data_IF_485587847052
#
_entry.id   IF_485587847052
#
_cell.length_a   1.000
_cell.length_b   1.000
_cell.length_c   1.000
_cell.angle_alpha   90.00
_cell.angle_beta   90.00
_cell.angle_gamma   90.00
#
_symmetry.space_group_name_H-M   'P 1'
#
loop_
_entity.id
_entity.type
_entity.pdbx_description
1 polymer ?
#
# COMPACT_ATOMS: atom_id res chain seq x y z
N UNK A 1 -3.54 -57.62 15.61
CA UNK A 1 -2.48 -56.98 16.01
C UNK A 1 -1.52 -57.22 14.73
N UNK A 2 -0.94 -56.41 14.02
CA UNK A 2 -0.56 -56.26 12.76
C UNK A 2 1.34 -57.40 13.25
N UNK A 3 1.95 -57.94 12.41
CA UNK A 3 2.75 -58.93 12.81
C UNK A 3 4.25 -57.90 13.56
N UNK A 4 4.61 -58.04 13.75
CA UNK A 4 5.91 -57.60 14.16
C UNK A 4 6.89 -57.38 12.65
N UNK A 5 6.79 -58.01 12.00
CA UNK A 5 7.40 -58.30 10.39
C UNK A 5 6.92 -57.21 10.01
N UNK A 6 5.91 -57.18 9.45
CA UNK A 6 4.80 -56.18 8.46
C UNK A 6 4.93 -55.13 9.09
N UNK A 7 5.13 -54.57 10.45
CA UNK A 7 5.23 -53.11 11.27
C UNK A 7 6.50 -52.62 10.72
N UNK A 8 7.86 -53.70 10.32
CA UNK A 8 9.05 -53.15 10.17
C UNK A 8 9.07 -52.64 8.83
N UNK A 9 8.69 -53.72 7.97
CA UNK A 9 8.20 -53.66 6.63
C UNK A 9 7.78 -51.88 5.81
N UNK A 10 6.61 -52.11 6.79
CA UNK A 10 5.58 -50.74 6.29
C UNK A 10 6.55 -49.46 7.21
N UNK A 11 7.86 -49.82 8.19
CA UNK A 11 7.99 -48.23 8.74
C UNK A 11 9.52 -48.17 7.78
N UNK A 12 10.07 -49.34 7.00
CA UNK A 12 10.93 -48.99 6.10
C UNK A 12 10.38 -48.15 4.93
N UNK A 13 9.60 -48.74 4.52
CA UNK A 13 8.48 -47.97 3.27
C UNK A 13 8.56 -46.75 3.22
N UNK A 14 7.83 -46.37 4.43
CA UNK A 14 7.32 -44.94 5.09
C UNK A 14 8.96 -44.27 4.62
N UNK A 15 9.97 -44.34 5.65
CA UNK A 15 11.49 -44.06 5.66
C UNK A 15 11.41 -44.20 4.26
N UNK A 16 12.10 -44.35 3.46
CA UNK A 16 12.01 -44.60 1.80
C UNK A 16 10.79 -43.68 1.27
N UNK A 17 9.90 -43.52 1.17
CA UNK A 17 9.21 -42.66 0.96
C UNK A 17 9.50 -41.19 0.99
N UNK A 18 9.78 -41.24 2.22
CA UNK A 18 10.10 -39.66 2.95
C UNK A 18 11.12 -39.17 2.26
N UNK A 19 12.48 -40.01 2.37
CA UNK A 19 13.49 -39.75 1.87
C UNK A 19 13.93 -39.30 0.23
N UNK A 20 12.59 -40.14 -0.70
CA UNK A 20 12.44 -39.92 -1.78
C UNK A 20 11.78 -38.60 -2.18
N UNK A 21 10.94 -37.96 -1.75
CA UNK A 21 9.64 -36.85 -1.72
C UNK A 21 10.66 -35.99 -1.32
N UNK A 22 11.87 -35.98 -0.27
CA UNK A 22 12.97 -34.91 0.24
C UNK A 22 14.04 -35.10 -1.40
N UNK A 23 14.41 -36.24 -1.72
CA UNK A 23 15.01 -36.25 -2.89
C UNK A 23 14.15 -35.19 -4.37
N UNK A 24 13.12 -35.49 -5.17
CA UNK A 24 12.74 -34.80 -5.43
C UNK A 24 11.96 -33.51 -5.44
N UNK A 25 11.63 -33.30 -4.27
CA UNK A 25 11.39 -31.44 -3.51
C UNK A 25 13.01 -30.89 -3.68
N UNK A 26 13.89 -31.35 -3.60
CA UNK A 26 15.60 -30.77 -3.66
C UNK A 26 15.81 -30.56 -5.43
N UNK A 27 15.45 -31.66 -5.63
CA UNK A 27 15.91 -31.18 -7.55
C UNK A 27 15.82 -30.36 -7.92
N UNK A 28 14.12 -30.41 -7.72
CA UNK A 28 13.43 -28.86 -8.34
C UNK A 28 14.01 -27.36 -8.12
N UNK A 29 14.28 -27.69 -6.99
CA UNK A 29 15.42 -26.43 -6.35
C UNK A 29 16.38 -25.60 -7.60
N UNK A 30 17.08 -26.83 -8.28
CA UNK A 30 18.34 -26.40 -8.95
C UNK A 30 18.14 -26.17 -9.99
N UNK A 31 17.18 -25.71 -10.88
CA UNK A 31 17.13 -26.04 -12.33
C UNK A 31 16.74 -24.16 -12.37
N UNK A 32 16.46 -23.56 -11.40
CA UNK A 32 16.26 -21.57 -11.86
C UNK A 32 17.09 -21.01 -11.95
N UNK A 33 18.57 -21.21 -11.29
CA UNK A 33 19.57 -20.23 -11.10
C UNK A 33 20.51 -20.25 -11.84
N UNK A 34 20.26 -20.67 -13.58
CA UNK A 34 21.26 -20.48 -14.20
C UNK A 34 21.41 -18.82 -14.77
N UNK A 35 22.93 -18.77 -15.22
CA UNK A 35 22.91 -17.16 -15.62
C UNK A 35 22.23 -16.66 -17.31
N UNK A 36 22.04 -18.15 -17.35
CA UNK A 36 21.31 -17.45 -19.39
C UNK A 36 19.87 -17.54 -18.95
N UNK A 37 18.90 -18.39 -18.22
CA UNK A 37 17.80 -18.24 -17.85
C UNK A 37 17.30 -16.60 -17.30
N UNK A 38 18.12 -16.54 -16.55
CA UNK A 38 18.00 -14.96 -15.62
C UNK A 38 18.09 -13.83 -16.47
N UNK A 39 19.09 -13.83 -17.62
CA UNK A 39 19.44 -12.44 -18.29
C UNK A 39 18.60 -12.48 -19.49
N UNK A 40 18.30 -13.46 -19.89
CA UNK A 40 17.30 -14.12 -21.03
C UNK A 40 15.47 -13.42 -20.76
N UNK A 41 15.10 -13.94 -19.53
CA UNK A 41 14.09 -13.37 -18.90
C UNK A 41 14.03 -11.79 -18.69
N UNK A 42 15.01 -11.27 -17.72
CA UNK A 42 15.37 -10.10 -17.30
C UNK A 42 15.92 -9.23 -19.20
N UNK A 43 15.93 -9.89 -20.33
CA UNK A 43 15.79 -8.85 -21.28
C UNK A 43 14.71 -8.47 -22.19
N UNK A 44 13.92 -10.12 -21.81
CA UNK A 44 12.76 -10.11 -22.13
C UNK A 44 11.65 -8.77 -21.52
N UNK A 45 11.73 -8.90 -20.42
CA UNK A 45 11.04 -8.26 -19.70
C UNK A 45 11.30 -6.75 -19.59
N UNK A 46 12.50 -6.35 -20.09
CA UNK A 46 12.68 -4.63 -19.98
C UNK A 46 12.70 -4.60 -21.29
N UNK A 47 12.33 -5.50 -22.35
CA UNK A 47 12.47 -4.74 -23.90
C UNK A 47 10.80 -4.72 -23.92
N UNK A 48 10.08 -5.87 -22.97
CA UNK A 48 8.26 -5.26 -22.84
C UNK A 48 8.02 -4.22 -22.23
N UNK A 49 8.70 -3.66 -20.97
CA UNK A 49 8.90 -2.16 -20.74
C UNK A 49 9.06 -1.10 -21.25
N UNK A 50 10.35 -1.12 -22.08
CA UNK A 50 10.53 -0.46 -22.80
C UNK A 50 9.28 -0.19 -24.17
N UNK A 51 8.63 -1.52 -24.74
CA UNK A 51 7.98 -1.12 -25.95
C UNK A 51 6.23 -0.97 -25.11
N UNK A 52 5.91 -1.24 -24.05
CA UNK A 52 4.95 -0.24 -22.88
C UNK A 52 5.33 1.25 -22.75
N UNK A 53 6.59 1.60 -22.46
CA UNK A 53 7.34 3.00 -22.05
C UNK A 53 6.88 3.95 -23.64
N UNK A 54 7.17 3.03 -24.58
CA UNK A 54 7.07 3.88 -25.86
C UNK A 54 5.72 4.12 -26.25
N UNK A 55 4.72 2.97 -26.19
CA UNK A 55 3.34 3.04 -26.75
C UNK A 55 2.55 3.90 -25.84
N UNK A 56 3.22 4.48 -24.44
CA UNK A 56 2.24 5.25 -23.59
C UNK A 56 2.39 6.79 -23.59
N UNK A 57 3.81 6.65 -24.32
CA UNK A 57 4.24 8.02 -24.74
C UNK A 57 4.04 8.63 -25.95
N UNK A 58 3.56 7.77 -26.56
CA UNK A 58 2.92 8.13 -27.96
C UNK A 58 1.54 8.69 -27.61
N UNK A 59 0.92 7.94 -26.99
CA UNK A 59 -0.59 8.08 -26.24
C UNK A 59 -0.86 9.47 -25.59
N UNK A 60 0.46 9.92 -24.95
CA UNK A 60 0.12 11.03 -23.95
C UNK A 60 0.54 12.33 -24.48
N UNK A 61 1.72 12.24 -25.79
CA UNK A 61 2.01 13.31 -26.64
C UNK A 61 0.48 13.23 -27.60
N UNK A 62 0.20 12.39 -28.01
CA UNK A 62 -1.24 12.48 -28.91
C UNK A 62 -2.26 13.34 -28.32
N UNK A 63 -2.40 12.86 -27.03
CA UNK A 63 -3.30 13.18 -25.89
C UNK A 63 -3.11 14.97 -25.38
N UNK A 64 -2.05 15.35 -25.24
CA UNK A 64 -2.18 16.70 -25.07
C UNK A 64 -2.20 17.53 -26.58
N UNK A 65 -1.29 17.01 -27.88
CA UNK A 65 -1.32 17.49 -28.94
C UNK A 65 -2.97 17.97 -29.62
N UNK A 66 -4.16 17.26 -28.60
CA UNK A 66 -5.22 17.10 -29.53
C UNK A 66 -5.72 18.37 -27.98
N UNK A 67 -5.96 18.09 -26.85
CA UNK A 67 -5.82 19.31 -25.88
C UNK A 67 -5.46 20.89 -26.02
N UNK A 68 -4.14 20.87 -26.63
CA UNK A 68 -3.95 22.27 -27.22
C UNK A 68 -4.45 22.80 -28.78
N UNK A 69 -4.95 21.80 -29.67
CA UNK A 69 -5.87 22.58 -30.32
C UNK A 69 -7.33 22.94 -30.05
N UNK A 70 -7.97 22.17 -29.01
CA UNK A 70 -9.01 22.33 -28.07
C UNK A 70 -9.46 23.70 -27.57
N UNK A 71 -7.79 23.90 -26.83
CA UNK A 71 -7.48 25.15 -26.54
C UNK A 71 -7.27 26.25 -27.25
N UNK A 72 -6.53 26.15 -28.45
CA UNK A 72 -6.61 27.39 -28.91
C UNK A 72 -8.08 27.44 -30.19
N UNK A 73 -8.50 26.69 -30.34
CA UNK A 73 -10.00 26.68 -30.56
C UNK A 73 -10.89 27.57 -30.06
N UNK A 74 -10.95 28.03 -28.41
CA UNK A 74 -11.64 28.44 -27.60
C UNK A 74 -11.45 30.03 -27.13
N UNK A 75 -10.18 30.54 -28.11
CA UNK A 75 -9.70 31.97 -27.87
C UNK A 75 -10.16 32.89 -29.20
N UNK A 76 -11.27 32.66 -29.93
CA UNK A 76 -11.09 33.72 -30.98
C UNK A 76 -12.91 34.22 -30.84
N UNK A 77 -13.11 35.13 -29.74
CA UNK A 77 -14.40 36.31 -29.83
C UNK A 77 -14.06 37.29 -29.28
N UNK A 78 -14.16 38.23 -29.82
CA UNK A 78 -12.95 40.17 -29.60
C UNK A 78 -14.78 40.24 -28.84
N UNK A 79 -14.16 41.67 -28.05
CA UNK A 79 -15.14 42.17 -26.63
C UNK A 79 -15.24 43.80 -27.64
N UNK A 80 -16.71 43.85 -27.55
CA UNK A 80 -17.46 45.21 -27.25
C UNK A 80 -18.67 45.58 -26.76
N UNK A 81 -19.01 46.53 -26.00
CA UNK A 81 -20.77 47.01 -25.46
C UNK A 81 -20.10 47.25 -24.07
N UNK A 82 -20.47 48.73 -24.18
CA UNK A 82 -20.77 48.97 -22.71
C UNK A 82 -22.42 49.87 -22.63
N UNK A 83 -23.42 49.87 -21.50
CA UNK A 83 -24.24 50.74 -20.87
C UNK A 83 -25.55 50.96 -22.39
N UNK A 84 -26.47 50.87 -21.40
CA UNK A 84 -27.46 51.87 -21.09
C UNK A 84 -28.89 51.21 -20.57
N UNK A 85 -29.94 51.45 -19.20
CA UNK A 85 -29.92 50.84 -18.25
C UNK A 85 -31.81 50.84 -18.22
N UNK A 86 -32.24 49.98 -17.12
CA UNK A 86 -33.60 50.43 -16.93
C UNK A 86 -34.71 49.12 -17.28
N UNK A 87 -35.03 48.48 -15.60
CA UNK A 87 -36.15 48.07 -15.63
C UNK A 87 -36.68 47.22 -14.36
N UNK A 88 -36.70 47.56 -13.29
CA UNK A 88 -37.58 46.74 -12.24
C UNK A 88 -38.05 45.26 -11.92
N UNK A 89 -37.30 44.72 -10.85
CA UNK A 89 -37.95 44.14 -10.13
C UNK A 89 -39.86 43.21 -10.12
N UNK A 90 -39.18 42.23 -9.52
CA UNK A 90 -40.67 41.58 -9.27
C UNK A 90 -40.62 40.05 -9.32
N UNK A 91 -41.01 40.12 -7.62
CA UNK A 91 -41.55 38.41 -6.65
C UNK A 91 -42.11 37.64 -8.23
N UNK A 92 -41.62 36.11 -7.46
CA UNK A 92 -42.60 35.35 -6.56
C UNK A 92 -42.55 33.97 -7.59
N UNK A 93 -42.45 32.43 -7.00
CA UNK A 93 -43.19 31.38 -7.01
C UNK A 93 -43.60 30.60 -8.21
N UNK A 94 -43.22 29.43 -8.19
CA UNK A 94 -43.78 28.13 -8.25
C UNK A 94 -43.18 26.82 -8.22
N UNK A 95 -43.09 26.16 -6.99
CA UNK A 95 -42.79 24.90 -7.39
C UNK A 95 -44.17 23.72 -7.77
N UNK A 96 -43.97 23.10 -9.19
CA UNK A 96 -44.83 21.62 -9.01
C UNK A 96 -43.96 20.60 -9.09
N UNK A 97 -44.44 19.39 -9.33
CA UNK A 97 -44.16 18.76 -9.68
C UNK A 97 -44.64 17.54 -10.71
N UNK A 98 -44.12 16.35 -10.93
CA UNK A 98 -44.97 15.09 -11.81
C UNK A 98 -44.12 14.82 -12.71
N UNK A 99 -42.68 13.26 -12.59
CA UNK A 99 -43.59 12.24 -13.45
C UNK A 99 -43.62 12.00 -14.58
N UNK A 100 -43.17 10.69 -15.46
CA UNK A 100 -42.81 9.83 -15.16
C UNK A 100 -42.12 8.92 -16.59
N UNK A 101 -41.40 8.29 -16.38
CA UNK A 101 -40.79 7.46 -17.48
C UNK A 101 -39.71 6.78 -17.46
N UNK A 102 -38.98 6.15 -16.11
CA UNK A 102 -38.51 4.28 -17.10
C UNK A 102 -38.23 4.01 -17.93
N UNK A 103 -36.79 3.65 -17.47
CA UNK A 103 -36.40 2.58 -18.43
C UNK A 103 -35.26 1.92 -17.19
N UNK A 104 -34.63 1.10 -16.31
CA UNK A 104 -34.11 -0.20 -16.07
C UNK A 104 -33.47 -1.14 -17.13
N UNK A 105 -32.83 -0.99 -17.43
CA UNK A 105 -31.22 -1.81 -17.85
C UNK A 105 -30.29 -2.29 -16.84
N UNK A 106 -30.61 -3.25 -15.79
CA UNK A 106 -29.68 -3.59 -14.89
C UNK A 106 -28.44 -4.83 -15.55
N UNK A 107 -26.77 -4.43 -15.64
CA UNK A 107 -26.26 -5.98 -15.27
C UNK A 107 -25.45 -5.60 -14.02
N UNK A 108 -25.85 -6.82 -13.20
CA UNK A 108 -24.73 -6.84 -12.40
C UNK A 108 -23.47 -7.84 -12.41
N UNK A 109 -22.25 -7.14 -12.18
CA UNK A 109 -21.39 -8.09 -11.53
C UNK A 109 -20.39 -8.32 -12.93
N UNK A 110 -19.37 -8.30 -12.60
CA UNK A 110 -17.82 -8.95 -11.63
C UNK A 110 -16.50 -8.71 -12.14
N UNK A 111 -15.70 -8.30 -11.35
CA UNK A 111 -14.81 -8.60 -11.15
C UNK A 111 -13.54 -8.27 -12.18
N UNK A 112 -12.91 -6.89 -11.89
CA UNK A 112 -11.18 -6.99 -11.84
C UNK A 112 -11.22 -5.89 -10.97
N UNK A 113 -10.90 -6.31 -9.69
CA UNK A 113 -9.81 -4.80 -8.86
C UNK A 113 -8.80 -5.68 -8.76
N UNK A 114 -7.97 -5.25 -9.94
CA UNK A 114 -6.80 -5.38 -9.96
C UNK A 114 -5.91 -4.42 -10.99
N UNK A 115 -4.74 -3.34 -10.45
CA UNK A 115 -4.21 -2.51 -10.45
C UNK A 115 -4.63 -0.76 -10.35
N UNK A 116 -5.42 -0.58 -9.18
CA UNK A 116 -4.86 0.71 -8.85
C UNK A 116 -3.53 1.19 -8.26
N UNK A 117 -3.33 2.09 -8.53
CA UNK A 117 -1.82 2.23 -7.86
C UNK A 117 -0.67 2.13 -8.26
N UNK A 118 -0.83 2.56 -10.15
CA UNK A 118 -0.25 2.86 -11.60
C UNK A 118 -0.69 4.44 -11.52
N UNK A 119 0.02 5.55 -10.83
CA UNK A 119 -0.07 6.54 -10.80
C UNK A 119 0.17 7.13 -11.89
N UNK A 120 -0.12 7.57 -13.05
CA UNK A 120 0.77 8.36 -14.07
C UNK A 120 1.62 9.36 -13.55
N UNK A 121 2.70 9.25 -13.65
CA UNK A 121 3.81 10.49 -13.26
C UNK A 121 3.08 11.74 -13.61
N UNK A 122 3.30 12.78 -12.38
CA UNK A 122 2.75 14.04 -12.99
C UNK A 122 3.99 14.50 -14.16
N UNK A 123 3.70 15.30 -14.92
CA UNK A 123 4.68 15.96 -15.85
C UNK A 123 5.52 16.94 -15.40
N UNK A 124 5.04 17.17 -14.23
CA UNK A 124 5.74 17.99 -13.16
C UNK A 124 6.57 17.87 -12.02
N UNK A 125 6.95 16.59 -11.88
CA UNK A 125 7.33 16.16 -10.54
C UNK A 125 8.47 15.85 -10.71
N UNK A 126 9.53 16.46 -9.61
CA UNK A 126 10.73 16.47 -9.23
C UNK A 126 11.33 15.04 -9.37
N UNK A 127 12.76 15.06 -9.30
CA UNK A 127 13.28 13.83 -9.84
C UNK A 127 13.59 13.74 -7.97
N UNK A 128 13.48 14.16 -6.88
CA UNK A 128 13.75 13.71 -5.76
C UNK A 128 12.08 13.15 -4.61
N UNK A 129 11.22 13.98 -5.66
CA UNK A 129 9.86 13.02 -5.17
C UNK A 129 9.78 11.82 -6.01
N UNK A 130 9.85 11.73 -7.01
CA UNK A 130 10.11 10.11 -7.44
C UNK A 130 10.64 9.46 -7.06
N UNK A 131 11.83 9.55 -6.56
CA UNK A 131 13.33 8.82 -5.29
C UNK A 131 12.19 8.38 -4.05
N UNK A 132 11.51 10.07 -3.94
CA UNK A 132 11.19 9.09 -2.17
C UNK A 132 9.90 8.53 -2.68
N UNK A 133 8.98 8.49 -3.77
CA UNK A 133 7.72 7.73 -3.85
C UNK A 133 8.35 6.20 -4.01
N UNK A 134 9.72 6.07 -4.58
CA UNK A 134 10.16 4.46 -4.75
C UNK A 134 11.20 4.34 -2.99
N UNK A 135 11.20 5.17 -2.55
CA UNK A 135 11.69 4.79 -0.97
C UNK A 135 10.36 4.46 -0.76
N UNK A 136 9.84 5.45 -0.16
CA UNK A 136 8.69 4.79 0.58
C UNK A 136 7.74 3.58 0.33
N UNK A 137 7.72 2.72 -0.96
CA UNK A 137 7.38 1.78 -1.81
C UNK A 137 7.83 0.78 -1.25
N UNK A 138 9.63 0.81 -1.36
CA UNK A 138 10.77 -0.32 -0.66
C UNK A 138 10.53 -0.07 0.52
N UNK A 139 10.03 0.77 1.46
CA UNK A 139 9.92 0.68 3.04
C UNK A 139 8.58 -0.37 3.53
N UNK A 140 7.33 0.52 2.59
CA UNK A 140 6.15 -0.45 2.90
C UNK A 140 6.40 -1.79 2.54
N UNK A 141 7.33 -2.39 1.48
CA UNK A 141 7.50 -3.39 1.59
C UNK A 141 8.32 -4.68 2.66
N UNK A 142 8.95 -3.06 2.96
CA UNK A 142 9.82 -4.42 4.23
C UNK A 142 9.16 -5.12 5.42
N UNK A 143 7.56 -4.31 5.49
CA UNK A 143 6.78 -4.94 6.52
C UNK A 143 5.20 -4.67 6.55
N UNK A 144 4.51 -5.47 7.04
CA UNK A 144 2.85 -4.99 6.56
C UNK A 144 2.55 -4.04 8.09
N UNK A 145 3.16 -4.00 8.98
CA UNK A 145 3.57 -2.63 10.15
C UNK A 145 4.51 -1.96 9.63
N UNK A 146 4.48 -0.76 9.53
CA UNK A 146 5.23 0.13 9.27
C UNK A 146 5.24 1.50 10.41
N UNK A 147 6.03 2.04 11.26
CA UNK A 147 6.41 3.07 12.07
C UNK A 147 7.37 4.17 11.63
N UNK A 148 7.07 5.26 10.91
CA UNK A 148 7.43 6.75 10.32
C UNK A 148 7.61 7.09 11.86
N UNK A 149 8.84 7.66 12.22
CA UNK A 149 9.37 8.06 13.49
C UNK A 149 10.12 8.85 13.50
N UNK A 150 10.56 9.74 14.62
CA UNK A 150 11.99 10.89 14.54
C UNK A 150 12.29 10.36 16.03
N UNK A 151 13.44 10.43 15.82
CA UNK A 151 13.82 10.02 16.91
C UNK A 151 13.73 10.12 18.49
N UNK A 152 13.81 11.91 18.59
CA UNK A 152 13.31 13.18 19.43
C UNK A 152 12.42 13.29 19.80
N UNK A 153 11.17 12.19 18.69
CA UNK A 153 9.94 12.69 18.99
C UNK A 153 9.44 11.67 20.04
N UNK A 154 8.66 12.61 21.46
CA UNK A 154 8.06 11.72 22.62
C UNK A 154 7.14 10.89 22.62
N UNK A 155 5.96 11.11 21.17
CA UNK A 155 5.01 10.35 21.00
C UNK A 155 5.36 9.34 20.11
N UNK A 156 6.56 9.18 19.46
CA UNK A 156 6.97 8.33 18.57
C UNK A 156 7.56 7.17 19.51
N UNK A 157 8.07 7.34 20.98
CA UNK A 157 8.87 6.79 21.69
C UNK A 157 7.60 5.79 22.05
N UNK A 158 6.79 6.81 22.77
CA UNK A 158 5.50 5.93 23.13
C UNK A 158 5.03 4.92 21.86
N UNK A 159 4.09 5.17 21.48
CA UNK A 159 3.94 4.46 19.49
C UNK A 159 5.13 3.18 19.96
N UNK A 160 6.40 3.04 19.64
CA UNK A 160 7.41 2.52 19.59
C UNK A 160 7.03 1.22 20.57
N UNK A 161 6.88 1.44 21.68
CA UNK A 161 7.10 1.32 23.25
C UNK A 161 5.89 0.50 23.01
N UNK A 162 4.97 1.01 23.05
CA UNK A 162 3.52 -0.09 22.83
C UNK A 162 3.87 -1.35 21.50
N UNK A 163 3.72 -0.57 20.68
CA UNK A 163 3.68 -1.82 19.38
C UNK A 163 5.06 -2.94 19.31
N UNK A 164 6.29 -2.51 19.95
CA UNK A 164 7.26 -3.40 19.86
C UNK A 164 7.72 -3.86 21.17
N UNK A 165 7.72 -3.28 22.41
CA UNK A 165 8.12 -3.97 24.10
C UNK A 165 6.52 -4.44 24.57
N UNK A 166 5.39 -4.07 24.03
CA UNK A 166 4.14 -4.45 24.50
C UNK A 166 3.73 -6.02 24.42
N UNK A 167 3.74 -5.83 22.50
CA UNK A 167 3.26 -6.87 21.94
C UNK A 167 3.90 -7.66 20.87
N UNK A 168 3.61 -9.22 20.83
CA UNK A 168 4.38 -9.66 20.13
C UNK A 168 3.56 -10.03 18.62
N UNK A 169 4.32 -9.11 17.68
CA UNK A 169 4.00 -8.99 16.18
C UNK A 169 4.76 -10.14 15.30
N UNK A 170 4.29 -10.75 14.55
CA UNK A 170 5.08 -11.45 13.68
C UNK A 170 4.44 -11.30 12.05
N UNK A 171 4.81 -10.68 11.08
CA UNK A 171 6.03 -10.15 11.23
C UNK A 171 6.50 -8.83 12.56
N UNK A 172 7.54 -8.79 12.76
CA UNK A 172 8.14 -7.43 13.45
C UNK A 172 7.72 -6.05 12.74
N UNK A 173 7.02 -5.21 13.14
CA UNK A 173 6.92 -3.39 12.95
C UNK A 173 8.27 -3.23 12.39
N UNK A 174 8.41 -2.51 11.12
CA UNK A 174 9.59 -1.94 10.74
C UNK A 174 9.62 -0.43 10.93
N UNK A 175 10.44 0.01 11.64
CA UNK A 175 10.68 1.66 11.84
C UNK A 175 11.47 2.67 10.88
N UNK A 176 10.98 3.77 10.23
CA UNK A 176 11.47 4.33 9.72
C UNK A 176 11.55 5.67 10.45
N UNK A 177 13.01 6.17 10.74
CA UNK A 177 13.50 7.49 11.35
C UNK A 177 13.49 8.25 10.56
N UNK A 178 12.84 9.26 10.34
CA UNK A 178 12.58 10.28 9.07
C UNK A 178 13.40 11.27 9.43
N UNK A 179 14.10 11.69 10.25
CA UNK A 179 15.05 12.86 11.04
C UNK A 179 17.04 12.04 10.65
N UNK A 180 16.69 10.75 10.81
CA UNK A 180 18.06 10.02 10.42
C UNK A 180 17.89 9.86 8.60
N UNK A 181 16.94 9.38 8.18
CA UNK A 181 16.68 8.83 6.59
C UNK A 181 17.20 10.08 5.52
N UNK A 182 18.14 10.48 4.64
CA UNK A 182 18.62 10.64 3.55
C UNK A 182 17.30 11.92 2.89
N UNK A 183 16.46 10.95 2.59
CA UNK A 183 15.02 11.52 2.11
C UNK A 183 13.66 12.12 3.10
N UNK A 184 14.22 11.98 4.32
CA UNK A 184 13.17 12.14 5.39
C UNK A 184 12.79 13.01 4.87
N UNK A 185 12.74 14.81 4.76
CA UNK A 185 11.57 15.50 4.11
C UNK A 185 10.68 15.05 3.19
N UNK A 186 10.97 14.70 2.06
CA UNK A 186 10.68 14.04 0.60
C UNK A 186 9.43 13.26 1.60
N UNK A 187 10.33 12.07 2.44
CA UNK A 187 9.23 10.87 2.57
C UNK A 187 7.88 11.69 3.39
N UNK A 188 8.21 12.41 4.20
CA UNK A 188 6.88 12.96 4.91
C UNK A 188 6.00 13.54 4.07
N UNK A 189 7.01 14.33 2.83
CA UNK A 189 5.56 14.73 1.85
C UNK A 189 4.30 13.97 0.95
N UNK A 190 5.95 12.89 0.87
CA UNK A 190 4.99 11.49 0.15
C UNK A 190 3.70 11.31 0.89
N UNK A 191 4.28 10.71 2.52
CA UNK A 191 3.50 10.49 3.58
C UNK A 191 1.90 11.09 3.49
N UNK A 192 2.49 12.71 3.41
CA UNK A 192 0.85 13.43 3.42
C UNK A 192 -0.05 13.07 2.57
N UNK A 193 0.95 13.56 1.26
CA UNK A 193 0.14 12.74 -0.53
C UNK A 193 -0.40 11.73 0.24
N UNK A 194 -0.02 10.51 0.10
CA UNK A 194 -0.76 9.18 0.26
C UNK A 194 -1.73 8.98 1.27
N UNK A 195 -1.13 9.20 2.89
CA UNK A 195 -2.21 9.38 3.92
C UNK A 195 -3.16 10.26 4.71
N UNK A 196 -2.65 10.78 4.03
CA UNK A 196 -3.30 12.60 4.55
C UNK A 196 -2.69 13.37 5.98
N UNK A 197 -1.70 12.32 6.30
CA UNK A 197 -1.24 12.71 7.61
C UNK A 197 0.63 13.27 7.54
N UNK A 198 0.83 14.53 8.00
CA UNK A 198 2.26 15.12 7.56
C UNK A 198 2.99 14.56 9.36
N UNK A 199 2.52 14.25 10.39
CA UNK A 199 2.71 14.20 11.63
C UNK A 199 3.44 12.81 12.07
N UNK A 200 4.63 12.87 12.59
CA UNK A 200 4.96 11.65 13.73
C UNK A 200 4.51 11.47 14.73
N UNK A 201 4.20 9.97 15.39
CA UNK A 201 4.62 9.01 14.41
C UNK A 201 3.01 8.68 13.76
N UNK A 202 3.33 8.41 12.15
CA UNK A 202 2.35 7.94 11.28
C UNK A 202 2.74 6.13 11.45
N UNK A 203 1.54 5.47 12.00
CA UNK A 203 1.70 4.38 11.83
C UNK A 203 0.82 3.34 10.54
N UNK A 204 1.61 2.83 9.60
CA UNK A 204 0.41 2.27 8.42
C UNK A 204 0.52 0.79 9.16
N UNK A 205 -0.39 -0.05 8.44
CA UNK A 205 -0.66 -1.28 7.96
C UNK A 205 -1.62 -1.78 6.83
N UNK A 206 -0.25 -2.43 6.13
CA UNK A 206 -0.93 -2.39 4.72
C UNK A 206 -0.98 -1.22 4.00
N UNK A 207 0.26 -0.26 3.82
CA UNK A 207 0.26 1.36 3.46
C UNK A 207 -1.20 2.11 4.17
N UNK A 208 -1.78 1.84 5.06
CA UNK A 208 -3.08 2.37 5.58
C UNK A 208 -2.37 3.23 6.72
N UNK A 209 -3.21 4.69 7.24
CA UNK A 209 -2.83 4.76 8.34
C UNK A 209 -3.49 4.73 9.23
N UNK A 210 -3.34 3.97 10.38
CA UNK A 210 -4.09 4.01 11.53
C UNK A 210 -3.95 5.25 12.97
N UNK A 211 -2.91 5.91 12.44
CA UNK A 211 -2.88 7.62 13.18
C UNK A 211 -1.83 7.45 13.81
N UNK A 212 -1.57 8.20 14.88
CA UNK A 212 -0.28 8.59 15.26
C UNK A 212 -0.08 7.89 16.97
N UNK A 213 0.69 8.95 18.15
CA UNK A 213 1.01 8.22 18.97
C UNK A 213 -0.33 8.17 20.09
N UNK A 214 -1.12 9.23 20.07
CA UNK A 214 -2.26 8.81 20.75
C UNK A 214 -3.42 8.14 20.23
N UNK A 215 -3.34 7.96 18.98
CA UNK A 215 -4.49 6.80 18.57
C UNK A 215 -4.10 5.64 18.85
N UNK A 216 -2.54 5.18 18.63
CA UNK A 216 -1.66 3.90 19.08
C UNK A 216 -2.20 3.65 20.56
N UNK A 217 -1.86 4.85 21.80
CA UNK A 217 -2.15 4.24 22.76
C UNK A 217 -3.76 4.52 23.55
N UNK A 218 -4.60 5.20 22.28
CA UNK A 218 -5.90 4.91 22.54
C UNK A 218 -6.56 3.72 22.59
N UNK A 219 -5.90 3.00 21.10
CA UNK A 219 -6.18 1.88 21.28
C UNK A 219 -5.63 0.38 21.61
N UNK A 220 -4.67 1.04 22.23
CA UNK A 220 -4.32 -0.38 23.57
C UNK A 220 -4.71 0.03 24.61
N UNK A 221 -4.90 1.07 25.02
CA UNK A 221 -5.73 1.10 26.40
C UNK A 221 -7.64 0.48 26.35
N UNK A 222 -7.85 0.73 25.03
CA UNK A 222 -9.02 0.43 25.16
C UNK A 222 -9.37 -1.15 24.62
N UNK A 223 -7.93 -1.97 24.65
CA UNK A 223 -7.88 -3.40 24.21
C UNK A 223 -8.56 -3.41 22.69
N UNK A 224 -8.45 -2.57 21.69
CA UNK A 224 -8.99 -2.58 19.91
C UNK A 224 -7.29 -2.84 19.73
N UNK A 225 -6.28 -2.93 19.60
CA UNK A 225 -5.23 -2.96 19.01
C UNK A 225 -4.99 -4.28 18.23
N UNK A 226 -5.22 -5.51 18.44
CA UNK A 226 -5.07 -6.20 18.39
C UNK A 226 -6.43 -6.67 17.39
N UNK A 227 -7.11 -6.32 17.54
CA UNK A 227 -8.35 -6.57 16.31
C UNK A 227 -8.24 -5.14 15.42
N UNK A 228 -7.75 -4.35 15.56
CA UNK A 228 -7.20 -3.56 14.24
C UNK A 228 -6.09 -3.53 13.76
N UNK A 229 -4.92 -4.62 14.10
CA UNK A 229 -4.02 -5.13 13.33
C UNK A 229 -4.60 -5.94 12.68
N UNK A 230 -5.55 -7.01 13.33
CA UNK A 230 -6.06 -7.96 11.87
C UNK A 230 -6.71 -7.85 11.00
N UNK A 231 -7.46 -7.04 11.44
CA UNK A 231 -8.68 -6.27 10.42
C UNK A 231 -7.89 -5.43 9.21
N UNK A 232 -6.92 -5.22 9.24
CA UNK A 232 -6.18 -4.27 8.57
C UNK A 232 -4.66 -4.96 7.85
N UNK A 233 -4.59 -6.06 8.79
CA UNK A 233 -3.03 -6.46 8.54
C UNK A 233 -3.38 -7.92 7.21
N UNK A 234 -4.70 -8.68 7.39
CA UNK A 234 -5.07 -9.82 7.22
C UNK A 234 -4.04 -10.92 6.97
N UNK A 235 -3.76 -11.16 5.54
CA UNK A 235 -3.13 -12.45 5.54
C UNK A 235 -1.11 -12.35 6.10
N UNK A 236 -1.26 -11.22 5.76
CA UNK A 236 0.51 -10.65 5.97
C UNK A 236 1.00 -10.64 7.34
N UNK A 237 -0.45 -10.49 8.29
CA UNK A 237 0.05 -10.56 10.02
C UNK A 237 -0.22 -12.28 10.82
N UNK A 238 1.22 -12.91 10.38
CA UNK A 238 0.91 -14.58 10.91
C UNK A 238 0.94 -14.50 12.57
N UNK A 239 1.38 -13.59 13.06
CA UNK A 239 0.70 -13.68 15.19
C UNK A 239 0.83 -12.13 15.38
N UNK A 240 -0.72 -11.83 16.30
CA UNK A 240 -0.48 -10.89 17.13
C UNK A 240 -1.09 -10.98 18.61
N UNK A 241 -0.07 -11.09 19.73
CA UNK A 241 -0.10 -11.23 21.10
C UNK A 241 0.19 -10.04 22.05
N UNK A 242 -0.46 -9.89 22.89
CA UNK A 242 0.58 -8.88 24.17
C UNK A 242 0.98 -10.00 24.64
N UNK A 243 2.19 -9.33 24.66
CA UNK A 243 3.79 -9.76 25.28
C UNK A 243 3.33 -9.86 26.92
N UNK A 244 3.82 -11.23 27.47
CA UNK A 244 3.91 -11.36 28.63
C UNK A 244 5.07 -9.75 29.45
N UNK A 245 4.41 -9.98 30.68
CA UNK A 245 5.02 -8.71 31.60
C UNK A 245 6.36 -9.70 32.01
N UNK A 246 7.37 -8.93 31.69
CA UNK A 246 9.07 -9.70 31.84
C UNK A 246 8.26 -9.39 33.28
N UNK A 247 8.64 -10.52 33.83
CA UNK A 247 8.67 -11.24 35.27
C UNK A 247 9.73 -10.15 36.03
N UNK A 248 9.29 -9.30 36.82
CA UNK A 248 10.35 -8.66 37.26
C UNK A 248 11.16 -8.97 38.35
N UNK A 249 12.59 -9.97 37.94
CA UNK A 249 13.70 -10.55 38.56
C UNK A 249 13.45 -10.18 40.05
N UNK A 250 12.67 -11.32 40.66
CA UNK A 250 12.99 -10.18 42.50
C UNK A 250 13.79 -11.12 43.02
N UNK A 251 15.02 -10.32 42.67
CA UNK A 251 16.40 -10.12 43.82
C UNK A 251 16.14 -10.01 45.27
N UNK A 252 15.75 -11.57 45.72
CA UNK A 252 15.40 -11.95 47.29
C UNK A 252 16.46 -11.41 47.71
N UNK A 253 16.66 -10.26 48.07
CA UNK A 253 18.15 -10.23 49.35
C UNK A 253 17.67 -10.75 50.68
#
# INVERSE_FOLDING_TARGET
MPSQRRVKVFALLAVLAVLSFIYLSSAAASTRSSPFYTNTANALNTKHQEALDLENHQIIHEAAEKAEKEKEAANIRDPDLAAVPGQKSVAGRKMIKGEKGLKDDGVAKVGNTGAQHAQAADPDETEEEHKAEVELDSILKKSPIVIFSKSYCPYSKKAKAILLEQYNIVPAPYVEELDLHPLGPQLQAALLKTTGRRTVPNVLINGKSIGGGDDIAGLHENDKLIQQIKDLGGKRIMEVSKAEPKAALKFRS
#
